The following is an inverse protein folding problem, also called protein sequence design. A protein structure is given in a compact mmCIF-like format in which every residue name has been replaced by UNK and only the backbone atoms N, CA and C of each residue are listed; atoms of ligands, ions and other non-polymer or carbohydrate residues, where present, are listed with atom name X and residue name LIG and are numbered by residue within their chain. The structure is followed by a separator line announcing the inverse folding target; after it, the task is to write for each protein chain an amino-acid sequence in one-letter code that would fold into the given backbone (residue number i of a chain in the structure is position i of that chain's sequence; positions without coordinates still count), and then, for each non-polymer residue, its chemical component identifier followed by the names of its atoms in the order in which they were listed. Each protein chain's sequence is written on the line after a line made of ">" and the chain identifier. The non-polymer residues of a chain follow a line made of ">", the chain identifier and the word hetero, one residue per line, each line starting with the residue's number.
data_IF_849581385114
#
_entry.id   IF_849581385114
#
_cell.length_a   1.000
_cell.length_b   1.000
_cell.length_c   1.000
_cell.angle_alpha   90.00
_cell.angle_beta   90.00
_cell.angle_gamma   90.00
#
_symmetry.space_group_name_H-M   'P 1'
#
loop_
_entity.id
_entity.type
_entity.pdbx_description
1 polymer ?
#
# COMPACT_ATOMS: atom_id res chain seq x y z
N UNK A 1 -1.29 -9.43 -7.05
CA UNK A 1 -0.84 -8.59 -5.12
C UNK A 1 -1.03 -9.54 -4.41
N UNK A 2 -0.41 -10.55 -3.70
CA UNK A 2 -0.67 -11.72 -2.59
C UNK A 2 0.31 -11.82 -1.71
N UNK A 3 1.26 -11.04 -2.47
CA UNK A 3 2.61 -11.32 -1.27
C UNK A 3 3.57 -10.70 -0.24
N UNK A 4 2.77 -9.74 0.30
CA UNK A 4 3.27 -8.95 1.56
C UNK A 4 2.99 -8.83 2.80
N UNK A 5 1.58 -9.95 3.25
CA UNK A 5 0.94 -9.96 4.35
C UNK A 5 1.37 -11.24 5.04
N UNK A 6 2.44 -11.48 5.15
CA UNK A 6 3.12 -12.94 5.76
C UNK A 6 4.08 -12.19 7.04
N UNK A 7 4.06 -10.97 7.30
CA UNK A 7 4.75 -10.51 8.75
C UNK A 7 3.69 -10.56 9.82
N UNK A 8 4.09 -11.48 10.51
CA UNK A 8 3.75 -11.93 11.90
C UNK A 8 3.97 -10.18 12.43
N UNK A 9 2.94 -9.71 13.22
CA UNK A 9 3.40 -8.17 13.86
C UNK A 9 4.82 -8.43 14.94
N UNK A 10 4.42 -9.82 15.50
CA UNK A 10 5.40 -10.02 16.82
C UNK A 10 6.67 -9.82 16.28
N UNK A 11 7.26 -9.62 15.25
CA UNK A 11 8.79 -9.53 14.70
C UNK A 11 9.28 -8.14 13.72
N UNK A 12 8.53 -7.25 14.14
CA UNK A 12 8.80 -5.68 13.71
C UNK A 12 10.03 -5.23 14.35
N UNK A 13 11.16 -5.72 14.00
CA UNK A 13 12.14 -4.64 14.05
C UNK A 13 12.63 -3.37 13.53
N UNK A 14 12.81 -2.51 14.31
CA UNK A 14 12.91 -1.02 13.91
C UNK A 14 13.95 -1.05 12.37
N UNK A 15 14.52 -1.67 11.97
CA UNK A 15 14.91 -1.60 11.06
C UNK A 15 14.72 -2.49 9.66
N UNK A 16 13.42 -3.58 10.09
CA UNK A 16 12.39 -3.96 9.09
C UNK A 16 11.40 -2.98 8.88
N UNK A 17 11.07 -1.91 9.64
CA UNK A 17 10.51 -0.61 9.33
C UNK A 17 11.15 0.56 8.56
N UNK A 18 12.31 0.47 8.72
CA UNK A 18 13.28 1.63 8.09
C UNK A 18 13.52 1.09 6.58
N UNK A 19 13.43 -0.25 6.52
CA UNK A 19 13.87 -0.98 4.98
C UNK A 19 12.34 -0.44 3.90
N UNK A 20 11.19 -0.87 4.85
CA UNK A 20 9.88 -0.62 4.16
C UNK A 20 9.83 1.38 3.87
N UNK A 21 10.37 1.42 5.04
CA UNK A 21 10.34 3.31 4.78
C UNK A 21 11.03 3.29 3.11
N UNK A 22 12.40 3.05 3.34
CA UNK A 22 13.47 3.58 2.35
C UNK A 22 12.95 2.18 0.68
N UNK A 23 12.49 1.05 0.78
CA UNK A 23 11.40 0.90 -0.42
C UNK A 23 10.37 1.03 -0.72
N UNK A 24 9.61 2.37 0.08
CA UNK A 24 8.19 2.93 -0.29
C UNK A 24 8.70 4.55 -0.96
N UNK A 25 9.91 5.00 -0.51
CA UNK A 25 10.31 6.34 -1.02
C UNK A 25 10.84 5.71 -2.55
N UNK A 26 11.56 4.62 -2.63
CA UNK A 26 11.97 4.38 -3.98
C UNK A 26 11.26 4.19 -5.07
N UNK A 27 10.32 3.31 -4.73
CA UNK A 27 8.80 3.12 -5.31
C UNK A 27 8.23 3.99 -6.00
N UNK A 28 8.10 5.23 -5.22
CA UNK A 28 7.23 6.38 -5.06
C UNK A 28 8.13 7.23 -6.06
N UNK A 29 9.67 7.39 -5.78
CA UNK A 29 10.55 7.97 -7.24
C UNK A 29 10.40 7.41 -8.26
N UNK A 30 10.07 6.39 -8.49
CA UNK A 30 9.92 5.48 -9.52
C UNK A 30 8.45 6.06 -10.19
N UNK A 31 7.55 5.43 -9.43
CA UNK A 31 6.23 5.73 -9.77
C UNK A 31 6.18 7.17 -10.69
N UNK A 32 6.50 8.31 -9.48
CA UNK A 32 6.23 9.83 -10.10
C UNK A 32 7.10 10.18 -11.53
N UNK A 33 8.62 9.59 -11.74
CA UNK A 33 9.31 9.52 -12.49
C UNK A 33 8.57 8.84 -14.27
N UNK A 34 7.93 7.87 -13.86
CA UNK A 34 6.76 7.35 -15.19
C UNK A 34 5.78 8.18 -15.36
N UNK A 35 5.19 8.89 -14.24
CA UNK A 35 3.61 9.31 -14.70
C UNK A 35 3.79 10.77 -15.15
N UNK A 36 5.35 11.71 -14.50
CA UNK A 36 5.93 12.72 -15.25
C UNK A 36 6.33 12.79 -16.61
N UNK A 37 6.90 11.49 -17.11
CA UNK A 37 6.74 10.69 -18.30
C UNK A 37 5.48 10.86 -19.26
N UNK A 38 4.72 10.03 -18.52
CA UNK A 38 3.09 10.18 -19.54
C UNK A 38 2.72 11.42 -19.35
N UNK A 39 2.45 12.43 -18.58
CA UNK A 39 1.86 13.50 -18.55
C UNK A 39 2.82 14.78 -19.79
N UNK A 40 4.02 14.73 -20.11
CA UNK A 40 4.96 14.51 -21.13
C UNK A 40 4.18 14.42 -22.11
N UNK A 41 4.53 12.63 -22.62
CA UNK A 41 3.75 12.21 -24.00
C UNK A 41 2.20 13.02 -24.06
N UNK A 42 1.50 12.90 -23.04
CA UNK A 42 0.37 13.28 -23.07
C UNK A 42 0.01 14.84 -23.86
N UNK A 43 0.88 15.49 -23.32
CA UNK A 43 1.16 17.08 -23.80
C UNK A 43 2.01 17.08 -25.08
N UNK A 44 2.83 16.41 -25.56
CA UNK A 44 3.17 15.88 -26.96
C UNK A 44 2.07 15.55 -27.58
N UNK A 45 1.06 14.35 -26.85
CA UNK A 45 0.23 14.33 -28.03
C UNK A 45 -1.13 15.57 -28.29
N UNK A 46 -1.08 15.93 -27.90
CA UNK A 46 -2.06 17.76 -27.76
C UNK A 46 -1.32 18.45 -29.01
N UNK A 47 -0.25 18.70 -28.69
CA UNK A 47 0.45 19.59 -29.80
C UNK A 47 0.50 18.70 -31.07
N UNK A 48 0.68 17.57 -30.80
CA UNK A 48 1.11 16.74 -32.33
C UNK A 48 -0.84 16.66 -33.19
N UNK A 49 -1.58 16.70 -32.00
CA UNK A 49 -3.14 17.01 -32.77
C UNK A 49 -3.50 18.43 -33.17
N UNK A 50 -2.59 19.13 -32.02
CA UNK A 50 -3.34 20.63 -32.98
C UNK A 50 -2.45 20.64 -34.30
N UNK A 51 -1.01 20.41 -34.39
CA UNK A 51 -0.34 20.23 -35.45
C UNK A 51 -1.14 20.03 -36.76
N UNK A 52 -1.46 18.55 -36.58
CA UNK A 52 -2.38 18.03 -37.67
C UNK A 52 -3.54 18.53 -37.65
N UNK A 53 -3.97 19.17 -36.67
CA UNK A 53 -5.69 19.96 -37.23
C UNK A 53 -5.32 21.11 -37.90
N UNK A 54 -3.98 21.62 -37.71
CA UNK A 54 -4.05 23.19 -39.02
C UNK A 54 -3.41 22.69 -40.26
N UNK A 55 -2.37 20.86 -40.38
CA UNK A 55 -2.29 20.42 -41.75
C UNK A 55 -3.54 20.07 -42.47
N UNK A 56 -4.43 19.57 -41.79
CA UNK A 56 -5.93 19.28 -42.51
C UNK A 56 -6.58 20.46 -42.77
N UNK A 57 -6.74 21.52 -42.12
CA UNK A 57 -7.45 23.29 -42.42
C UNK A 57 -6.66 23.43 -43.37
N UNK A 58 -5.08 23.30 -43.92
CA UNK A 58 -4.40 23.64 -44.97
C UNK A 58 -4.61 23.40 -46.53
N UNK A 59 -4.95 21.53 -46.07
CA UNK A 59 -5.15 20.79 -47.12
C UNK A 59 -6.18 21.33 -47.63
N UNK A 60 -7.39 21.14 -46.78
CA UNK A 60 -9.01 21.28 -47.03
C UNK A 60 -8.89 23.04 -48.07
N UNK A 61 -8.28 24.06 -47.39
CA UNK A 61 -7.85 25.39 -48.01
C UNK A 61 -7.69 25.15 -49.69
N UNK A 62 -6.52 24.37 -50.03
CA UNK A 62 -6.23 24.17 -50.94
C UNK A 62 -6.87 23.41 -51.61
N UNK A 63 -7.56 22.45 -51.43
CA UNK A 63 -8.84 21.05 -52.21
C UNK A 63 -9.85 22.29 -51.94
N UNK A 64 -10.10 23.30 -51.63
CA UNK A 64 -11.79 23.96 -52.03
C UNK A 64 -10.93 25.26 -52.69
N UNK A 65 -10.14 26.09 -52.90
CA UNK A 65 -9.37 26.52 -53.64
C UNK A 65 -9.51 25.87 -55.24
N UNK A 66 -9.01 24.70 -55.19
CA UNK A 66 -8.89 23.93 -56.44
C UNK A 66 -9.97 23.67 -57.22
N UNK A 67 -10.72 23.73 -56.51
CA UNK A 67 -12.57 23.16 -57.01
C UNK A 67 -13.11 24.65 -57.31
N UNK A 68 -12.62 25.43 -56.92
CA UNK A 68 -12.78 27.09 -57.52
C UNK A 68 -14.54 27.24 -57.65
N UNK A 69 -14.88 26.44 -56.35
CA UNK A 69 -16.45 26.74 -55.99
C UNK A 69 -16.95 28.06 -55.30
N UNK A 70 -16.62 29.18 -55.77
CA UNK A 70 -16.97 30.78 -55.08
C UNK A 70 -18.07 31.13 -54.99
N UNK A 71 -19.05 30.39 -55.86
CA UNK A 71 -20.18 30.31 -55.58
C UNK A 71 -21.13 29.79 -54.36
N UNK A 72 -20.36 28.73 -53.66
CA UNK A 72 -20.64 28.33 -52.38
C UNK A 72 -20.31 29.15 -51.04
N UNK A 73 -19.16 29.97 -51.47
CA UNK A 73 -18.61 30.99 -50.51
C UNK A 73 -19.88 32.10 -50.00
N UNK A 74 -20.99 32.35 -49.80
CA UNK A 74 -21.67 33.06 -49.31
C UNK A 74 -21.21 34.70 -49.35
N UNK A 75 -20.98 34.57 -48.16
CA UNK A 75 -20.47 36.58 -48.31
C UNK A 75 -18.73 36.50 -47.67
N UNK A 76 -18.46 35.49 -47.95
CA UNK A 76 -16.83 35.22 -47.79
C UNK A 76 -16.22 35.61 -48.69
N UNK A 77 -14.83 36.28 -48.50
CA UNK A 77 -13.93 36.98 -49.76
C UNK A 77 -12.94 35.82 -49.84
N UNK A 78 -12.81 35.07 -49.55
CA UNK A 78 -11.73 33.75 -49.31
C UNK A 78 -12.29 32.47 -48.77
N UNK A 79 -12.10 31.43 -49.13
CA UNK A 79 -11.58 29.93 -48.87
C UNK A 79 -11.32 29.84 -47.66
N UNK A 80 -10.41 30.68 -46.82
CA UNK A 80 -9.77 30.76 -45.74
C UNK A 80 -10.23 31.98 -44.81
N UNK A 81 -11.23 32.78 -45.29
CA UNK A 81 -12.62 33.01 -44.57
C UNK A 81 -13.62 32.02 -43.69
N UNK A 82 -14.11 31.39 -44.95
CA UNK A 82 -14.86 30.44 -44.45
C UNK A 82 -14.57 29.14 -43.90
N UNK A 83 -13.26 28.80 -43.52
CA UNK A 83 -12.88 27.71 -43.03
C UNK A 83 -12.51 28.04 -41.27
N UNK A 84 -12.18 29.47 -41.28
CA UNK A 84 -11.91 30.19 -40.15
C UNK A 84 -13.16 30.45 -39.16
N UNK A 85 -14.02 30.97 -40.00
CA UNK A 85 -15.74 31.11 -39.57
C UNK A 85 -16.26 29.93 -39.46
N UNK A 86 -16.50 28.84 -39.83
CA UNK A 86 -17.56 27.67 -39.89
C UNK A 86 -16.35 26.02 -39.31
N UNK A 87 -15.46 26.51 -39.60
CA UNK A 87 -14.57 24.78 -39.53
C UNK A 87 -13.57 24.94 -38.16
N UNK A 88 -12.82 26.10 -38.04
CA UNK A 88 -11.60 26.41 -37.02
C UNK A 88 -12.60 26.14 -35.99
N UNK A 89 -13.59 27.10 -35.53
CA UNK A 89 -14.17 27.01 -34.33
C UNK A 89 -14.33 25.82 -33.51
N UNK A 90 -15.33 25.47 -34.17
CA UNK A 90 -15.56 23.77 -34.21
C UNK A 90 -14.26 22.65 -33.89
N UNK A 91 -13.23 23.10 -34.45
CA UNK A 91 -12.04 22.13 -33.96
C UNK A 91 -11.49 22.99 -32.89
N UNK A 92 -11.65 24.15 -32.70
CA UNK A 92 -10.60 24.79 -31.37
C UNK A 92 -11.55 23.80 -30.38
N UNK A 93 -13.12 24.22 -29.99
CA UNK A 93 -13.48 23.40 -29.12
C UNK A 93 -13.51 22.05 -28.87
N UNK A 94 -12.84 21.33 -29.58
CA UNK A 94 -12.78 19.87 -29.31
C UNK A 94 -11.52 19.70 -29.12
N UNK A 95 -10.15 20.87 -29.55
CA UNK A 95 -8.84 20.91 -28.94
C UNK A 95 -9.17 21.39 -27.54
N UNK A 96 -9.64 22.05 -27.06
CA UNK A 96 -10.22 22.64 -25.88
C UNK A 96 -10.51 21.83 -24.79
N UNK A 97 -11.59 21.05 -25.41
CA UNK A 97 -12.05 19.82 -24.64
C UNK A 97 -10.94 18.73 -24.16
N UNK A 98 -10.28 18.67 -25.47
CA UNK A 98 -9.66 17.43 -24.88
C UNK A 98 -8.26 18.09 -24.11
N UNK A 99 -7.72 19.34 -24.17
CA UNK A 99 -6.68 19.87 -23.30
C UNK A 99 -7.57 20.13 -21.71
N UNK A 100 -9.27 20.50 -21.67
CA UNK A 100 -9.83 20.28 -20.49
C UNK A 100 -9.39 18.75 -19.56
N UNK A 101 -9.93 17.27 -20.61
CA UNK A 101 -9.67 16.04 -20.25
C UNK A 101 -8.01 16.15 -19.33
N UNK A 102 -7.38 16.50 -20.13
CA UNK A 102 -5.77 16.03 -19.79
C UNK A 102 -5.57 17.26 -18.62
N UNK A 103 -6.36 18.00 -18.30
CA UNK A 103 -6.22 18.92 -17.23
C UNK A 103 -6.74 18.33 -16.03
N UNK A 104 -8.16 17.94 -16.42
CA UNK A 104 -8.84 16.68 -15.28
C UNK A 104 -7.84 15.71 -14.90
N UNK A 105 -7.32 15.22 -15.63
CA UNK A 105 -6.70 13.70 -15.38
C UNK A 105 -5.35 14.37 -14.14
N UNK A 106 -4.33 15.46 -14.63
CA UNK A 106 -3.40 15.42 -14.05
C UNK A 106 -4.34 16.07 -12.68
N UNK A 107 -4.96 16.69 -12.64
CA UNK A 107 -5.54 17.21 -11.08
C UNK A 107 -5.83 16.34 -10.02
N UNK A 108 -6.72 15.39 -10.92
CA UNK A 108 -7.04 13.85 -10.04
C UNK A 108 -6.11 13.14 -9.51
N UNK A 109 -5.12 13.24 -10.51
CA UNK A 109 -4.02 12.26 -10.14
C UNK A 109 -3.12 12.89 -8.98
N UNK A 110 -2.98 14.02 -8.59
CA UNK A 110 -2.28 14.53 -8.17
C UNK A 110 -3.07 14.92 -6.86
N UNK A 111 -4.25 14.85 -6.64
CA UNK A 111 -5.21 14.34 -5.30
C UNK A 111 -5.24 12.82 -4.79
N UNK A 112 -4.85 11.87 -6.11
CA UNK A 112 -4.38 10.59 -5.42
C UNK A 112 -3.20 10.27 -5.17
N UNK A 113 -2.19 11.12 -5.53
CA UNK A 113 -1.08 10.87 -5.06
C UNK A 113 -0.45 11.43 -3.38
N UNK A 114 -1.20 12.53 -3.19
CA UNK A 114 -1.22 13.15 -1.84
C UNK A 114 -2.26 12.27 -0.73
N UNK A 115 -2.99 11.28 -1.29
CA UNK A 115 -3.81 10.55 -0.50
C UNK A 115 -2.93 9.33 -0.44
N UNK A 116 -2.12 8.63 -1.59
CA UNK A 116 -1.50 7.65 -1.23
C UNK A 116 -0.32 8.00 -0.40
N UNK A 117 0.40 9.29 -0.60
CA UNK A 117 1.69 9.71 0.76
C UNK A 117 1.18 9.73 2.19
N UNK A 118 -0.48 10.13 2.09
CA UNK A 118 -0.56 10.19 3.66
C UNK A 118 -0.74 8.89 4.37
N UNK A 119 -1.88 7.85 3.39
CA UNK A 119 -1.78 6.85 3.58
C UNK A 119 -0.54 6.00 4.44
N UNK A 120 0.34 5.91 3.27
CA UNK A 120 1.89 5.26 3.69
C UNK A 120 2.27 5.47 4.86
N UNK A 121 2.22 7.35 4.61
CA UNK A 121 2.81 7.59 6.44
C UNK A 121 2.31 7.52 7.69
N UNK A 122 0.88 7.35 7.54
CA UNK A 122 0.04 6.42 8.75
C UNK A 122 0.38 5.16 8.94
N UNK A 123 0.17 4.33 8.14
CA UNK A 123 0.97 2.79 8.06
C UNK A 123 2.59 2.81 8.83
N UNK A 124 3.16 3.61 8.13
CA UNK A 124 4.48 3.78 8.59
C UNK A 124 5.02 4.16 10.06
N UNK A 125 4.07 5.50 10.78
CA UNK A 125 3.51 5.57 11.93
C UNK A 125 2.95 4.68 12.64
N UNK A 126 1.94 4.17 11.97
CA UNK A 126 1.95 2.94 13.43
C UNK A 126 2.77 1.74 13.28
N UNK A 127 3.12 1.41 12.34
CA UNK A 127 4.45 0.37 12.79
C UNK A 127 5.47 0.79 13.66
N UNK A 128 5.68 2.25 13.81
CA UNK A 128 7.19 2.97 14.23
C UNK A 128 6.34 3.41 16.11
N UNK A 129 5.13 2.97 16.12
CA UNK A 129 4.30 2.70 17.56
C UNK A 129 4.37 1.71 17.83
N UNK A 130 3.79 0.18 16.86
CA UNK A 130 4.38 -0.71 17.04
C UNK A 130 5.61 -1.49 17.27
N UNK A 131 6.60 -0.58 17.08
CA UNK A 131 8.23 -1.56 17.66
C UNK A 131 8.44 -0.54 18.80
N UNK A 132 8.02 0.40 18.81
CA UNK A 132 8.35 0.90 20.41
C UNK A 132 7.72 0.31 21.31
N UNK A 133 6.07 -0.27 21.30
CA UNK A 133 5.44 -0.34 21.93
C UNK A 133 6.16 -2.16 22.31
N UNK A 134 6.61 -3.13 21.64
CA UNK A 134 7.27 -4.03 21.69
C UNK A 134 8.55 -3.90 22.11
N UNK A 135 9.41 -2.97 21.92
CA UNK A 135 10.44 -2.57 22.45
C UNK A 135 10.59 -2.42 24.15
N UNK A 136 9.58 -1.84 24.44
CA UNK A 136 9.01 -1.39 26.34
C UNK A 136 8.42 -2.90 26.96
N UNK A 137 7.75 -3.63 25.64
CA UNK A 137 7.10 -5.03 26.39
C UNK A 137 8.23 -5.86 26.19
N UNK A 138 9.18 -6.24 25.50
CA UNK A 138 10.37 -7.10 25.70
C UNK A 138 11.39 -6.82 26.91
N UNK A 139 11.42 -5.32 27.41
CA UNK A 139 12.24 -4.41 28.50
C UNK A 139 11.48 -5.09 29.54
N UNK A 140 10.64 -5.03 29.85
CA UNK A 140 9.50 -5.25 30.82
C UNK A 140 9.46 -6.26 31.16
N UNK A 141 9.25 -7.33 30.35
CA UNK A 141 9.16 -9.52 30.22
C UNK A 141 10.88 -9.64 30.85
N UNK A 142 12.15 -8.80 30.07
CA UNK A 142 12.98 -9.25 30.75
C UNK A 142 13.71 -8.90 32.09
N UNK A 143 12.97 -7.58 32.48
CA UNK A 143 13.19 -7.10 33.99
C UNK A 143 11.97 -7.60 34.53
N UNK A 144 11.05 -8.31 34.58
CA UNK A 144 10.06 -9.33 35.03
C UNK A 144 10.99 -10.37 35.62
N UNK A 145 11.26 -10.99 34.36
CA UNK A 145 12.45 -12.52 34.10
C UNK A 145 13.54 -12.29 35.10
N UNK A 146 14.44 -11.63 35.30
CA UNK A 146 15.24 -11.06 36.12
C UNK A 146 14.98 -10.72 37.22
N UNK A 147 14.42 -9.93 38.10
CA UNK A 147 13.65 -10.03 38.77
C UNK A 147 13.01 -11.06 39.85
N UNK A 148 11.75 -11.62 39.17
CA UNK A 148 11.75 -12.85 40.11
C UNK A 148 12.18 -14.05 39.47
N UNK A 149 13.19 -14.11 39.13
CA UNK A 149 14.09 -15.45 38.39
C UNK A 149 13.77 -16.80 39.29
N UNK A 150 14.17 -15.71 40.85
CA UNK A 150 14.40 -16.54 42.10
C UNK A 150 13.17 -17.45 42.55
N UNK A 151 11.89 -16.74 42.35
CA UNK A 151 11.03 -16.71 43.53
C UNK A 151 10.25 -17.42 42.17
N UNK A 152 10.65 -17.94 40.82
CA UNK A 152 10.18 -18.60 39.92
C UNK A 152 10.51 -20.10 40.01
N UNK A 153 11.75 -19.87 40.09
CA UNK A 153 12.63 -21.16 40.71
C UNK A 153 12.25 -21.78 41.75
N UNK A 154 12.44 -21.19 42.95
CA UNK A 154 11.32 -21.38 44.32
C UNK A 154 10.41 -21.97 44.07
N UNK A 155 9.24 -21.29 43.42
CA UNK A 155 8.03 -22.03 43.49
C UNK A 155 7.68 -23.30 42.82
N UNK A 156 8.65 -23.50 41.67
CA UNK A 156 8.52 -24.67 40.83
C UNK A 156 9.44 -25.83 41.83
N UNK A 157 10.33 -25.81 42.35
CA UNK A 157 10.79 -26.78 43.08
C UNK A 157 9.83 -26.96 44.43
N UNK A 158 9.41 -25.93 45.33
CA UNK A 158 8.24 -26.44 46.30
C UNK A 158 6.80 -27.16 45.35
N UNK A 159 7.06 -26.51 44.29
CA UNK A 159 5.65 -27.90 43.62
C UNK A 159 6.49 -29.34 43.50
N UNK A 160 7.38 -29.62 43.11
CA UNK A 160 8.14 -30.40 42.83
C UNK A 160 8.31 -31.48 43.82
N UNK A 161 8.54 -30.81 45.49
CA UNK A 161 9.03 -31.83 46.35
C UNK A 161 7.60 -31.43 47.30
N UNK A 162 6.49 -30.96 46.69
CA UNK A 162 5.41 -31.43 46.75
C UNK A 162 4.81 -32.65 46.12
N UNK A 163 5.16 -32.72 44.81
CA UNK A 163 4.74 -33.83 44.07
C UNK A 163 5.29 -35.52 44.55
N UNK A 164 6.83 -35.18 44.70
CA UNK A 164 7.19 -35.79 45.70
C UNK A 164 6.84 -36.48 46.49
N UNK A 165 6.33 -35.88 47.77
CA UNK A 165 5.90 -35.76 48.83
C UNK A 165 4.42 -36.59 48.70
N UNK A 166 3.59 -36.64 47.61
CA UNK A 166 2.19 -36.85 47.40
C UNK A 166 2.10 -38.23 47.02
N UNK A 167 3.27 -38.21 45.97
CA UNK A 167 3.81 -39.72 45.65
C UNK A 167 4.16 -40.80 46.96
N UNK A 168 4.99 -40.32 47.72
CA UNK A 168 6.02 -41.19 48.70
C UNK A 168 4.59 -41.53 49.81
N UNK A 169 3.30 -40.29 50.03
CA UNK A 169 1.74 -40.66 50.76
C UNK A 169 1.42 -41.81 50.03
N UNK A 170 1.11 -41.75 48.83
CA UNK A 170 0.44 -42.73 47.88
C UNK A 170 0.75 -43.98 48.14
N UNK A 171 2.26 -43.60 47.97
CA UNK A 171 3.02 -45.41 47.85
C UNK A 171 3.20 -46.40 49.43
N UNK A 172 3.06 -45.31 50.44
CA UNK A 172 2.37 -46.18 51.77
C UNK A 172 1.55 -46.16 51.87
N UNK A 173 0.24 -45.78 51.45
CA UNK A 173 -0.79 -45.69 51.62
C UNK A 173 -1.01 -46.86 50.84
N UNK A 174 -0.53 -47.39 49.42
CA UNK A 174 -0.88 -48.50 48.49
C UNK A 174 0.02 -49.52 49.74
N UNK A 175 1.62 -49.41 50.26
CA UNK A 175 2.01 -51.05 50.74
C UNK A 175 0.99 -51.04 52.30
N UNK A 176 0.50 -50.15 53.08
CA UNK A 176 -0.54 -50.54 53.53
C UNK A 176 -1.52 -51.13 53.39
N UNK A 177 -2.09 -50.90 52.37
CA UNK A 177 -3.38 -51.71 52.01
C UNK A 177 -2.92 -53.03 51.06
N UNK A 178 -1.47 -52.89 50.63
CA UNK A 178 -1.09 -54.44 50.09
C UNK A 178 -0.59 -55.45 51.71
N UNK A 179 -0.44 -54.79 52.69
CA UNK A 179 -0.04 -55.46 53.86
C UNK A 179 -1.71 -55.99 54.07
N UNK A 180 -2.78 -55.11 54.59
CA UNK A 180 -4.00 -55.43 54.83
C UNK A 180 -4.49 -56.45 54.17
N UNK A 181 -4.58 -56.61 53.19
CA UNK A 181 -5.00 -57.31 52.06
C UNK A 181 -4.29 -58.66 51.84
N UNK A 182 -2.97 -58.75 52.22
CA UNK A 182 -2.45 -60.19 52.75
C UNK A 182 -2.58 -61.04 54.04
N UNK A 183 -3.11 -59.71 55.17
CA UNK A 183 -3.23 -60.17 56.19
C UNK A 183 -4.73 -60.77 56.31
N UNK A 184 -5.86 -60.09 55.56
CA UNK A 184 -7.09 -60.66 55.46
C UNK A 184 -6.99 -62.29 54.63
N UNK A 185 -5.98 -62.03 53.40
CA UNK A 185 -6.24 -63.75 52.69
C UNK A 185 -5.44 -64.95 53.89
N UNK A 186 -5.09 -64.23 54.62
CA UNK A 186 -4.31 -65.52 55.90
C UNK A 186 -5.28 -65.61 57.25
N UNK A 187 -6.80 -64.97 56.87
CA UNK A 187 -7.57 -65.16 58.16
C UNK A 187 -8.60 -66.04 57.37
N UNK A 188 -8.38 -66.64 56.54
CA UNK A 188 -9.61 -67.98 56.01
C UNK A 188 -8.77 -69.56 56.14
#
# INVERSE_FOLDING_TARGET
>A
LTGLFHLSPASASTAAVQRCDEQNALLFDRAQEAFDQLVSELKDCIENVGISAEEMLSSLCQELEVHDARQEWGEHESVQDIVNADIRPSLQACLDHIAGLVRTVTDLRSRQEEQQQDAVKRVIELFRALSRAQAELNQGMQRVRVEYQGEIEDSEREHEEAGERMERELAHVREEMDEEAHHEALGE
#
